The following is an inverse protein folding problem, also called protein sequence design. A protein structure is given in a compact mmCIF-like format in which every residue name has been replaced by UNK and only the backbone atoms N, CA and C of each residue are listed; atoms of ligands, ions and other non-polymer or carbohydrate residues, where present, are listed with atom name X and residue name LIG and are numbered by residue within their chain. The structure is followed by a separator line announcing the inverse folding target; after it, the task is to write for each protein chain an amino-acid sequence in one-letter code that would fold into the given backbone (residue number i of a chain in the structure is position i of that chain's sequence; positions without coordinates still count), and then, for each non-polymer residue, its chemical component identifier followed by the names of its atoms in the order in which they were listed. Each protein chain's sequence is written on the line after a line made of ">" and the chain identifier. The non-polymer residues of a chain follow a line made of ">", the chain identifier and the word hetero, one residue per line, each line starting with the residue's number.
data_IF_261780046048
#
_entry.id   IF_261780046048
#
_cell.length_a   1.000
_cell.length_b   1.000
_cell.length_c   1.000
_cell.angle_alpha   90.00
_cell.angle_beta   90.00
_cell.angle_gamma   90.00
#
_symmetry.space_group_name_H-M   'P 1'
#
loop_
_entity.id
_entity.type
_entity.pdbx_description
1 polymer ?
#
# COMPACT_ATOMS: atom_id res chain seq x y z
N UNK A 1 10.31 -21.02 -8.66
CA UNK A 1 9.77 -20.05 -9.22
C UNK A 1 9.15 -19.78 -11.02
N UNK A 2 8.92 -20.32 -12.10
CA UNK A 2 9.77 -19.92 -13.00
C UNK A 2 8.40 -19.79 -14.26
N UNK A 3 7.94 -18.68 -14.78
CA UNK A 3 6.88 -18.27 -15.44
C UNK A 3 6.74 -19.08 -17.09
N UNK A 4 8.26 -19.44 -17.88
CA UNK A 4 7.88 -19.50 -18.80
C UNK A 4 8.74 -21.48 -18.67
N UNK A 5 8.85 -21.56 -17.68
CA UNK A 5 9.74 -22.64 -17.35
C UNK A 5 10.53 -23.20 -18.15
N UNK A 6 11.63 -22.21 -18.49
CA UNK A 6 12.64 -22.50 -19.26
C UNK A 6 14.08 -22.72 -18.33
N UNK A 7 13.62 -24.06 -18.02
CA UNK A 7 14.76 -24.79 -16.97
C UNK A 7 15.58 -26.04 -17.88
N UNK A 8 16.77 -26.09 -17.27
CA UNK A 8 17.55 -27.33 -18.22
C UNK A 8 17.03 -28.38 -17.26
N UNK A 9 17.30 -29.29 -18.91
CA UNK A 9 16.37 -30.75 -18.24
C UNK A 9 16.93 -31.71 -17.06
N UNK A 10 18.30 -31.13 -16.62
CA UNK A 10 19.16 -32.05 -15.75
C UNK A 10 19.45 -30.92 -15.14
N UNK A 11 19.20 -31.14 -13.70
CA UNK A 11 20.01 -30.48 -12.33
C UNK A 11 19.53 -31.33 -11.45
N UNK A 12 20.14 -30.68 -10.32
CA UNK A 12 20.25 -31.44 -8.85
C UNK A 12 18.91 -31.50 -8.29
N UNK A 13 18.23 -30.37 -8.38
CA UNK A 13 16.90 -30.38 -7.97
C UNK A 13 15.75 -30.94 -8.71
N UNK A 14 15.82 -31.90 -9.59
CA UNK A 14 15.20 -32.89 -10.14
C UNK A 14 15.41 -34.43 -9.73
N UNK A 15 16.62 -34.15 -8.73
CA UNK A 15 16.92 -35.45 -7.93
C UNK A 15 15.84 -35.63 -6.81
N UNK A 16 14.56 -35.95 -6.92
CA UNK A 16 13.71 -36.14 -5.32
C UNK A 16 13.74 -36.84 -4.35
N UNK A 17 14.77 -37.70 -4.80
CA UNK A 17 14.92 -39.04 -3.28
C UNK A 17 15.26 -37.98 -2.30
N UNK A 18 16.35 -36.78 -2.40
CA UNK A 18 16.71 -36.07 -1.22
C UNK A 18 15.83 -35.14 -0.59
N UNK A 19 15.21 -34.66 -1.63
CA UNK A 19 13.82 -33.05 -1.26
C UNK A 19 13.51 -33.66 -2.20
N UNK A 20 11.73 -33.03 -1.74
CA UNK A 20 10.90 -33.19 -2.25
C UNK A 20 10.93 -31.78 -3.34
N UNK A 21 10.69 -31.82 -4.67
CA UNK A 21 10.66 -30.60 -5.12
C UNK A 21 9.35 -30.33 -5.80
N UNK A 22 9.03 -28.88 -5.87
CA UNK A 22 7.76 -28.11 -6.10
C UNK A 22 8.10 -27.02 -7.97
N UNK A 23 7.78 -26.83 -8.50
CA UNK A 23 8.02 -26.04 -9.35
C UNK A 23 6.41 -25.34 -9.88
N UNK A 24 6.53 -24.33 -9.54
CA UNK A 24 5.26 -23.65 -9.72
C UNK A 24 5.67 -22.67 -10.98
N UNK A 25 4.61 -22.86 -11.95
CA UNK A 25 5.22 -22.41 -13.46
C UNK A 25 3.17 -21.30 -13.58
N UNK A 26 3.34 -21.07 -14.88
CA UNK A 26 2.29 -20.36 -15.49
C UNK A 26 1.62 -20.95 -16.14
N UNK A 27 0.11 -20.82 -15.97
CA UNK A 27 -0.75 -21.65 -17.06
C UNK A 27 -0.52 -21.86 -18.25
N UNK A 28 0.30 -23.42 -18.80
CA UNK A 28 0.37 -23.32 -20.51
C UNK A 28 1.56 -23.07 -20.47
N UNK A 29 2.36 -22.83 -19.79
CA UNK A 29 3.98 -23.22 -19.57
C UNK A 29 4.69 -24.26 -20.63
N UNK A 30 5.12 -24.59 -21.57
CA UNK A 30 5.69 -25.94 -22.31
C UNK A 30 5.85 -27.10 -21.53
N UNK A 31 4.61 -27.94 -22.12
CA UNK A 31 3.71 -28.87 -21.12
C UNK A 31 4.74 -30.35 -21.82
N UNK A 32 5.35 -30.31 -22.26
CA UNK A 32 6.81 -31.04 -22.53
C UNK A 32 7.21 -31.21 -21.58
N UNK A 33 7.99 -30.56 -21.26
CA UNK A 33 8.76 -30.41 -19.77
C UNK A 33 8.60 -30.19 -18.62
N UNK A 34 7.09 -29.90 -18.50
CA UNK A 34 6.40 -30.17 -17.21
C UNK A 34 5.76 -31.93 -17.07
N UNK A 35 5.69 -32.68 -18.04
CA UNK A 35 5.66 -33.94 -18.54
C UNK A 35 6.72 -34.64 -18.27
N UNK A 36 7.92 -34.20 -18.70
CA UNK A 36 9.20 -34.95 -18.36
C UNK A 36 9.77 -34.62 -16.96
N UNK A 37 9.42 -33.17 -16.26
CA UNK A 37 9.84 -33.26 -14.89
C UNK A 37 8.98 -33.61 -14.14
N UNK A 38 7.65 -33.79 -14.23
CA UNK A 38 6.85 -35.05 -13.83
C UNK A 38 6.90 -36.51 -13.93
N UNK A 39 7.72 -37.12 -14.62
CA UNK A 39 8.67 -38.23 -14.99
C UNK A 39 9.88 -38.31 -13.69
N UNK A 40 10.35 -37.76 -13.46
CA UNK A 40 11.52 -38.29 -12.47
C UNK A 40 10.69 -37.51 -11.32
N UNK A 41 9.68 -36.79 -10.98
CA UNK A 41 8.76 -37.34 -9.94
C UNK A 41 8.71 -35.67 -9.16
N UNK A 42 8.99 -35.19 -9.89
CA UNK A 42 8.57 -33.37 -9.52
C UNK A 42 7.23 -32.85 -9.48
N UNK A 43 7.10 -32.54 -8.58
CA UNK A 43 5.55 -31.69 -8.70
C UNK A 43 5.43 -30.27 -9.21
N UNK A 44 4.47 -30.34 -10.20
CA UNK A 44 4.46 -28.97 -11.48
C UNK A 44 2.86 -28.57 -10.88
N UNK A 45 2.98 -27.20 -10.74
CA UNK A 45 2.14 -26.83 -9.90
C UNK A 45 1.49 -25.47 -11.26
N UNK A 46 0.36 -25.53 -11.48
CA UNK A 46 0.25 -24.16 -12.69
C UNK A 46 -0.67 -22.80 -12.00
N UNK A 47 -0.29 -22.11 -12.05
CA UNK A 47 -0.82 -20.79 -11.75
C UNK A 47 -1.58 -20.13 -12.48
N UNK A 48 -2.47 -19.66 -12.85
CA UNK A 48 -3.28 -18.94 -13.76
C UNK A 48 -1.92 -17.68 -13.94
N UNK A 49 -1.85 -16.69 -12.89
CA UNK A 49 -0.93 -15.94 -12.70
C UNK A 49 0.08 -15.87 -11.66
N UNK A 50 1.43 -16.82 -12.33
CA UNK A 50 1.95 -16.84 -11.53
C UNK A 50 2.91 -15.56 -10.66
N UNK A 51 2.64 -15.23 -9.60
CA UNK A 51 2.83 -14.29 -8.31
C UNK A 51 3.68 -14.78 -6.95
N UNK A 52 4.33 -14.28 -6.28
CA UNK A 52 4.67 -14.69 -5.13
C UNK A 52 3.81 -15.03 -3.92
N UNK A 53 2.32 -13.87 -4.17
CA UNK A 53 1.77 -14.68 -3.01
C UNK A 53 1.00 -15.96 -3.25
N UNK A 54 0.75 -16.46 -4.15
CA UNK A 54 -0.39 -16.90 -4.53
C UNK A 54 0.15 -18.37 -4.23
N UNK A 55 1.45 -18.46 -4.73
CA UNK A 55 3.01 -19.37 -4.20
C UNK A 55 2.76 -19.76 -2.78
N UNK A 56 3.02 -18.22 -1.75
CA UNK A 56 2.91 -18.67 -0.85
C UNK A 56 1.79 -19.29 0.14
N UNK A 57 0.46 -19.04 -0.36
CA UNK A 57 -0.70 -19.30 0.00
C UNK A 57 -0.31 -21.06 -0.33
N UNK A 58 -0.52 -21.12 -1.61
CA UNK A 58 0.05 -22.44 -1.72
C UNK A 58 0.56 -23.45 -0.65
N UNK A 59 1.80 -22.89 -0.95
CA UNK A 59 2.93 -23.23 0.35
C UNK A 59 2.01 -23.45 1.90
N UNK A 60 1.41 -22.56 2.11
CA UNK A 60 0.61 -22.63 3.37
C UNK A 60 -0.54 -23.39 3.07
N UNK A 61 -1.52 -23.56 2.27
CA UNK A 61 -1.89 -24.71 1.99
C UNK A 61 -1.71 -26.35 2.53
N UNK A 62 -0.41 -26.10 1.98
CA UNK A 62 0.34 -27.34 1.81
C UNK A 62 1.32 -27.92 3.34
N UNK A 63 1.12 -27.05 4.19
CA UNK A 63 1.43 -27.09 5.61
C UNK A 63 3.15 -26.56 6.20
N UNK A 64 3.79 -25.18 4.68
CA UNK A 64 4.77 -25.02 4.81
C UNK A 64 4.47 -23.71 5.86
N UNK A 65 5.24 -23.83 6.90
CA UNK A 65 5.11 -22.74 7.87
C UNK A 65 6.39 -21.55 7.69
N UNK A 66 7.44 -21.77 7.41
CA UNK A 66 8.50 -21.03 7.21
C UNK A 66 9.21 -21.23 5.92
N UNK A 67 9.16 -20.30 4.63
CA UNK A 67 9.82 -20.43 3.62
C UNK A 67 11.07 -19.58 3.60
N UNK A 68 12.14 -20.11 3.22
CA UNK A 68 13.48 -19.37 2.58
C UNK A 68 13.38 -18.89 1.14
N UNK A 69 13.64 -17.47 1.17
CA UNK A 69 13.31 -17.20 -0.01
C UNK A 69 14.68 -16.38 -0.73
N UNK A 70 15.18 -17.24 -1.48
CA UNK A 70 16.71 -17.34 -2.19
C UNK A 70 16.68 -16.70 -3.61
N UNK A 71 16.87 -15.67 -4.04
CA UNK A 71 16.89 -15.76 -5.56
C UNK A 71 17.56 -14.18 -6.48
N UNK A 72 17.90 -14.41 -7.18
CA UNK A 72 18.48 -13.28 -7.72
C UNK A 72 17.56 -11.56 -7.71
N UNK A 73 17.93 -10.37 -7.38
CA UNK A 73 17.07 -9.32 -7.32
C UNK A 73 15.67 -9.16 -8.12
N UNK A 74 15.91 -9.28 -9.59
CA UNK A 74 14.33 -9.55 -10.23
C UNK A 74 13.41 -9.96 -9.52
N UNK A 75 13.23 -11.53 -8.49
CA UNK A 75 12.49 -12.09 -8.07
C UNK A 75 12.36 -11.56 -6.88
N UNK A 76 13.72 -11.15 -6.09
CA UNK A 76 13.50 -10.44 -4.71
C UNK A 76 12.57 -9.26 -4.39
N UNK A 77 12.44 -8.33 -5.68
CA UNK A 77 11.94 -6.86 -5.44
C UNK A 77 10.13 -7.21 -5.13
N UNK A 78 9.25 -8.01 -6.31
CA UNK A 78 8.04 -8.29 -6.21
C UNK A 78 7.56 -8.86 -5.00
N UNK A 79 8.86 -10.40 -4.72
CA UNK A 79 8.12 -10.44 -3.51
C UNK A 79 8.28 -9.71 -2.11
N UNK A 80 9.06 -8.99 -2.19
CA UNK A 80 8.87 -8.02 -1.02
C UNK A 80 7.94 -6.99 -1.32
N UNK A 81 7.67 -6.57 -2.24
CA UNK A 81 6.64 -5.49 -2.82
C UNK A 81 5.10 -6.06 -2.61
N UNK A 82 5.06 -7.83 -2.56
CA UNK A 82 3.90 -8.48 -2.47
C UNK A 82 3.39 -8.21 -0.83
N UNK A 83 4.70 -7.83 -0.18
CA UNK A 83 4.06 -8.39 0.85
C UNK A 83 4.73 -9.60 1.70
N UNK A 84 5.21 -10.87 1.17
CA UNK A 84 5.56 -11.94 1.64
C UNK A 84 6.42 -12.12 2.20
N UNK A 85 7.39 -11.10 2.19
CA UNK A 85 9.16 -11.08 3.09
C UNK A 85 8.86 -10.25 4.11
N UNK A 86 9.20 -11.39 5.46
CA UNK A 86 8.55 -10.75 6.61
C UNK A 86 10.24 -10.48 7.58
N UNK A 87 11.34 -11.95 6.99
CA UNK A 87 12.42 -11.25 7.75
C UNK A 87 13.84 -11.61 6.44
N UNK A 88 14.42 -10.45 6.42
CA UNK A 88 15.61 -9.91 5.40
C UNK A 88 16.53 -10.87 5.78
N UNK A 89 17.84 -11.55 5.39
CA UNK A 89 19.05 -11.83 5.95
C UNK A 89 20.31 -11.46 4.74
N UNK A 90 20.72 -10.10 4.40
CA UNK A 90 21.74 -9.38 4.18
C UNK A 90 22.94 -10.22 4.47
N UNK A 91 23.96 -10.74 3.67
CA UNK A 91 25.63 -11.24 3.63
C UNK A 91 26.25 -10.27 3.06
N UNK A 92 27.32 -9.27 3.79
CA UNK A 92 27.91 -8.42 2.99
C UNK A 92 29.50 -9.28 3.40
N UNK A 93 29.85 -9.76 1.92
CA UNK A 93 31.03 -9.93 1.54
C UNK A 93 32.28 -8.85 1.88
N UNK A 94 33.62 -9.05 2.54
CA UNK A 94 34.24 -8.18 2.02
C UNK A 94 35.44 -8.07 1.33
N UNK A 95 34.40 -7.84 -0.09
CA UNK A 95 34.78 -7.59 -1.43
C UNK A 95 34.09 -6.27 -2.10
N UNK A 96 34.91 -6.15 -3.12
CA UNK A 96 34.68 -4.90 -4.21
C UNK A 96 34.31 -5.54 -5.63
N UNK A 97 33.21 -5.53 -6.10
CA UNK A 97 33.61 -5.82 -7.36
C UNK A 97 33.10 -4.73 -8.65
N UNK A 98 32.09 -3.97 -7.77
CA UNK A 98 31.67 -2.42 -8.84
C UNK A 98 30.86 -2.75 -10.33
N UNK A 99 30.59 -1.87 -11.01
CA UNK A 99 29.83 -1.95 -12.24
C UNK A 99 28.58 -1.51 -12.28
N UNK A 100 28.22 -0.61 -13.64
CA UNK A 100 26.98 -0.63 -13.64
C UNK A 100 26.01 -1.65 -14.27
N UNK A 101 26.62 -2.66 -14.09
CA UNK A 101 25.57 -3.91 -15.08
C UNK A 101 26.18 -4.79 -14.04
N UNK A 102 26.52 -4.44 -12.93
CA UNK A 102 26.61 -5.77 -11.56
C UNK A 102 25.11 -5.74 -11.08
N UNK A 103 24.78 -7.26 -10.92
CA UNK A 103 23.73 -7.13 -10.38
C UNK A 103 23.75 -7.21 -8.88
N UNK A 104 22.24 -6.24 -8.91
CA UNK A 104 21.59 -6.16 -7.68
C UNK A 104 20.90 -6.97 -6.35
N UNK A 105 21.52 -6.97 -5.23
CA UNK A 105 20.28 -7.69 -4.67
C UNK A 105 18.86 -7.88 -4.69
N UNK A 106 18.90 -6.62 -4.61
CA UNK A 106 17.16 -6.18 -4.89
C UNK A 106 17.17 -5.68 -5.76
N UNK A 107 16.06 -6.31 -7.01
CA UNK A 107 15.53 -4.78 -7.81
C UNK A 107 14.90 -4.07 -7.53
N UNK A 108 14.15 -3.42 -8.65
CA UNK A 108 13.73 -1.93 -8.60
C UNK A 108 11.98 -2.42 -7.97
N UNK A 109 12.28 -1.61 -7.00
CA UNK A 109 11.36 -1.02 -5.85
C UNK A 109 10.11 -0.03 -5.89
N UNK A 110 10.48 0.69 -7.47
CA UNK A 110 9.93 2.15 -7.36
C UNK A 110 10.36 3.19 -6.88
N UNK A 111 11.23 3.36 -5.10
CA UNK A 111 11.73 4.44 -4.74
C UNK A 111 12.85 5.29 -5.32
N UNK A 112 12.53 6.38 -5.27
CA UNK A 112 12.87 7.07 -5.81
C UNK A 112 13.90 8.14 -4.87
N UNK A 113 13.75 7.95 -3.68
CA UNK A 113 13.95 8.94 -2.25
C UNK A 113 13.85 8.05 -0.89
N UNK A 114 15.19 8.30 -0.54
CA UNK A 114 15.88 7.18 1.02
C UNK A 114 14.48 7.22 2.35
N UNK A 115 13.58 8.68 1.93
CA UNK A 115 12.58 8.32 2.65
C UNK A 115 11.67 7.41 2.36
N UNK A 116 11.30 6.81 1.16
CA UNK A 116 10.69 5.99 0.64
C UNK A 116 11.51 4.45 0.73
N UNK A 117 12.51 4.20 1.30
CA UNK A 117 12.90 3.37 1.44
C UNK A 117 12.27 2.02 2.89
N UNK A 118 12.80 0.87 2.68
CA UNK A 118 11.80 -0.04 3.60
C UNK A 118 12.96 -0.11 4.44
N UNK A 119 12.58 0.21 6.45
CA UNK A 119 13.17 -0.32 7.00
C UNK A 119 12.98 -1.59 7.38
N UNK A 120 14.29 -2.21 7.88
CA UNK A 120 14.20 -3.01 8.54
C UNK A 120 13.99 -2.69 10.59
N UNK A 121 13.39 -3.48 10.88
CA UNK A 121 13.09 -3.47 12.65
C UNK A 121 13.91 -4.99 13.04
N UNK A 122 13.89 -4.47 14.37
CA UNK A 122 14.73 -5.79 15.32
C UNK A 122 15.99 -5.97 14.55
N UNK A 123 16.78 -5.18 13.77
CA UNK A 123 17.90 -5.35 13.22
C UNK A 123 19.14 -6.01 13.86
N UNK A 124 19.64 -7.46 13.59
CA UNK A 124 20.98 -7.59 14.05
C UNK A 124 21.81 -7.94 13.33
N UNK A 125 23.49 -7.47 13.76
CA UNK A 125 24.38 -7.69 12.80
C UNK A 125 25.42 -8.37 14.04
N UNK A 126 26.19 -9.57 12.83
CA UNK A 126 26.83 -10.54 13.61
C UNK A 126 27.89 -11.40 12.17
N UNK A 127 29.07 -10.84 12.50
CA UNK A 127 30.14 -11.86 12.20
C UNK A 127 30.21 -12.93 11.65
N UNK A 128 29.77 -13.65 10.60
CA UNK A 128 29.94 -14.87 10.05
C UNK A 128 31.38 -15.25 9.40
N UNK A 129 32.69 -15.52 10.07
CA UNK A 129 33.87 -15.55 9.05
C UNK A 129 34.30 -14.48 8.95
N UNK A 130 34.87 -14.35 7.79
CA UNK A 130 35.10 -12.80 7.32
C UNK A 130 33.80 -11.89 6.53
N UNK A 131 32.67 -12.65 6.81
CA UNK A 131 31.63 -11.74 6.13
C UNK A 131 30.51 -11.31 7.63
N UNK A 132 30.14 -10.56 6.83
CA UNK A 132 28.76 -9.68 7.53
C UNK A 132 27.31 -10.03 7.77
N UNK A 133 26.53 -10.69 8.52
CA UNK A 133 25.40 -10.53 8.20
C UNK A 133 24.47 -9.38 8.87
N UNK A 134 23.65 -9.06 8.02
CA UNK A 134 22.78 -8.05 8.57
C UNK A 134 21.36 -8.61 8.28
N UNK A 135 20.78 -9.04 9.48
CA UNK A 135 19.44 -9.60 9.67
C UNK A 135 18.02 -8.62 10.35
N UNK A 136 17.06 -8.37 9.85
CA UNK A 136 15.66 -7.80 10.59
C UNK A 136 14.48 -8.08 9.66
N UNK A 137 13.39 -7.11 10.26
CA UNK A 137 12.51 -7.62 10.01
C UNK A 137 11.77 -6.24 8.93
N UNK A 138 11.07 -6.84 7.84
CA UNK A 138 10.77 -5.64 6.68
C UNK A 138 9.02 -5.00 7.34
N UNK A 139 8.29 -5.76 8.70
CA UNK A 139 7.60 -5.68 8.82
C UNK A 139 7.68 -6.06 10.17
N UNK A 140 6.67 -5.58 11.53
CA UNK A 140 6.65 -6.38 12.42
C UNK A 140 6.11 -7.72 11.94
N UNK A 141 6.76 -9.30 12.55
CA UNK A 141 6.36 -10.05 11.97
C UNK A 141 5.03 -10.03 13.05
N UNK A 142 3.57 -10.57 12.58
CA UNK A 142 2.46 -10.13 13.26
C UNK A 142 3.36 -11.64 14.37
N UNK A 143 3.26 -10.75 15.13
CA UNK A 143 3.94 -11.85 16.51
C UNK A 143 2.41 -12.66 16.90
N UNK A 144 2.84 -14.21 16.71
CA UNK A 144 1.71 -15.34 17.06
C UNK A 144 1.56 -15.12 18.66
N UNK A 145 2.36 -14.35 19.02
CA UNK A 145 2.15 -13.41 20.96
C UNK A 145 2.27 -11.78 19.89
N UNK A 146 1.49 -11.04 21.30
CA UNK A 146 1.30 -9.76 20.70
C UNK A 146 2.15 -9.28 20.86
N UNK A 147 2.99 -8.54 19.89
CA UNK A 147 3.85 -7.44 19.50
C UNK A 147 2.92 -6.24 19.80
N UNK A 148 2.66 -5.65 21.19
CA UNK A 148 1.79 -4.58 21.44
C UNK A 148 3.13 -3.38 21.53
N UNK A 149 2.56 -2.84 20.28
CA UNK A 149 2.98 -1.08 20.83
C UNK A 149 2.84 -1.04 21.95
N UNK A 150 4.27 -0.19 22.94
CA UNK A 150 3.91 0.12 24.61
C UNK A 150 2.38 0.48 24.51
N UNK A 151 1.72 0.03 25.75
CA UNK A 151 0.29 0.30 25.96
C UNK A 151 -0.07 1.81 26.18
N UNK A 152 0.69 2.48 26.37
CA UNK A 152 1.23 4.07 26.10
C UNK A 152 1.00 4.41 24.75
N UNK A 153 1.92 3.87 23.46
CA UNK A 153 1.70 4.16 22.26
C UNK A 153 0.41 4.13 21.66
N UNK A 154 0.49 2.64 21.53
CA UNK A 154 -1.36 2.40 21.11
C UNK A 154 -2.36 3.22 21.55
N UNK A 155 -2.24 3.47 22.70
CA UNK A 155 -3.42 4.34 23.45
C UNK A 155 -3.33 6.00 23.31
N UNK A 156 -2.04 6.34 22.87
CA UNK A 156 -1.51 7.44 22.95
C UNK A 156 -2.07 7.73 21.10
N UNK A 157 -2.70 6.72 20.28
CA UNK A 157 -2.56 7.00 18.52
C UNK A 157 -3.96 6.98 18.64
N UNK A 158 -4.70 5.85 19.51
CA UNK A 158 -6.15 5.55 19.83
C UNK A 158 -6.60 4.37 21.04
N UNK A 159 -6.97 4.71 21.56
CA UNK A 159 -7.19 4.04 22.84
C UNK A 159 -8.46 3.22 22.95
N UNK A 160 -9.04 2.67 21.29
CA UNK A 160 -9.83 1.36 21.73
C UNK A 160 -9.96 0.52 20.71
N UNK A 161 -8.34 0.59 20.17
CA UNK A 161 -8.20 -0.51 19.26
C UNK A 161 -7.83 -1.56 20.64
N UNK A 162 -8.59 -2.68 20.26
CA UNK A 162 -7.89 -4.46 20.61
C UNK A 162 -6.70 -4.96 19.69
N UNK A 163 -5.78 -5.26 20.53
CA UNK A 163 -4.65 -5.98 19.65
C UNK A 163 -4.86 -7.13 18.90
N UNK A 164 -5.73 -7.91 19.24
CA UNK A 164 -6.23 -9.31 18.99
C UNK A 164 -7.31 -9.50 17.88
N UNK A 165 -8.08 -8.98 17.63
CA UNK A 165 -8.84 -9.13 16.15
C UNK A 165 -9.08 -8.22 15.35
N UNK A 166 -8.10 -7.33 15.05
CA UNK A 166 -8.40 -6.04 13.71
C UNK A 166 -8.86 -7.26 12.81
N UNK A 167 -10.20 -6.68 12.33
CA UNK A 167 -10.96 -7.04 10.92
C UNK A 167 -10.48 -6.22 10.24
N UNK A 168 -10.49 -5.97 8.81
CA UNK A 168 -9.96 -4.98 7.83
C UNK A 168 -11.40 -4.74 7.25
N UNK A 169 -11.98 -3.69 7.19
CA UNK A 169 -13.03 -2.59 6.15
C UNK A 169 -12.13 -2.41 5.06
N UNK A 170 -12.53 -2.65 3.85
CA UNK A 170 -12.81 -2.15 2.53
C UNK A 170 -13.66 -1.38 2.10
N UNK A 171 -13.57 -0.45 1.36
CA UNK A 171 -13.99 0.27 1.01
C UNK A 171 -14.34 0.85 -0.46
N UNK A 172 -15.28 1.20 -1.13
CA UNK A 172 -14.90 1.61 -2.59
C UNK A 172 -15.79 1.85 -3.37
N UNK A 173 -16.75 1.74 -3.72
CA UNK A 173 -18.19 2.21 -4.08
C UNK A 173 -18.94 3.06 -3.11
N UNK A 174 -19.62 3.99 -3.71
CA UNK A 174 -20.05 5.20 -2.80
C UNK A 174 -21.19 4.52 -2.08
N UNK A 175 -22.15 3.87 -2.46
CA UNK A 175 -23.25 2.77 -2.78
C UNK A 175 -22.68 1.81 -1.27
N UNK A 176 -21.79 1.15 -0.92
CA UNK A 176 -21.19 0.16 -0.06
C UNK A 176 -21.55 0.72 1.06
N UNK A 177 -21.65 -0.08 2.29
CA UNK A 177 -21.64 0.23 3.72
C UNK A 177 -20.96 1.81 4.43
N UNK A 178 -19.88 1.38 3.62
CA UNK A 178 -18.46 2.03 3.96
C UNK A 178 -18.27 3.48 2.80
N UNK A 179 -18.69 3.40 2.07
CA UNK A 179 -18.63 4.22 0.73
C UNK A 179 -18.83 5.79 1.33
N UNK A 180 -19.43 6.09 2.16
CA UNK A 180 -19.35 7.28 2.57
C UNK A 180 -17.88 7.67 3.49
N UNK A 181 -17.32 6.73 2.96
CA UNK A 181 -15.34 6.73 3.75
C UNK A 181 -14.96 7.50 1.92
N UNK A 182 -14.92 7.19 1.14
CA UNK A 182 -15.04 7.89 -0.13
C UNK A 182 -14.56 9.05 -0.33
N UNK A 183 -13.95 9.73 -0.82
CA UNK A 183 -13.63 11.48 -1.38
C UNK A 183 -14.28 11.31 -2.46
N UNK A 184 -14.59 10.46 -3.26
CA UNK A 184 -16.19 10.49 -4.10
C UNK A 184 -17.52 10.65 -3.45
N UNK A 185 -17.59 9.98 -2.53
CA UNK A 185 -19.02 9.95 -1.47
C UNK A 185 -20.03 11.79 -2.29
N UNK A 186 -21.21 11.32 -2.13
CA UNK A 186 -21.76 12.57 -2.22
C UNK A 186 -22.23 13.37 -0.73
N UNK A 187 -20.88 13.84 -0.23
CA UNK A 187 -20.82 14.95 0.97
C UNK A 187 -20.47 16.12 0.68
N UNK A 188 -21.26 17.28 0.92
CA UNK A 188 -20.61 18.55 0.38
C UNK A 188 -19.74 18.96 1.57
N UNK A 189 -18.90 19.80 1.53
CA UNK A 189 -18.04 20.49 2.34
C UNK A 189 -17.87 22.09 2.43
N UNK A 190 -17.57 22.44 3.43
CA UNK A 190 -17.10 23.97 3.21
C UNK A 190 -16.01 24.23 3.50
N UNK A 191 -15.27 24.54 2.42
CA UNK A 191 -13.99 25.11 2.52
C UNK A 191 -13.72 26.56 1.84
N UNK A 192 -12.38 27.37 2.33
CA UNK A 192 -12.41 28.44 1.77
C UNK A 192 -11.98 28.04 -0.24
N UNK A 193 -12.23 29.13 -0.70
CA UNK A 193 -11.81 29.38 -1.75
C UNK A 193 -10.53 30.58 -2.21
N UNK A 194 -9.97 30.53 -3.47
CA UNK A 194 -9.13 31.57 -3.32
C UNK A 194 -9.12 32.79 -2.45
N UNK A 195 -10.19 33.35 -2.37
CA UNK A 195 -10.32 34.69 -1.69
C UNK A 195 -10.35 34.32 -0.07
N UNK A 196 -9.89 33.19 0.55
CA UNK A 196 -10.06 33.12 1.36
C UNK A 196 -11.93 32.75 1.96
N UNK A 197 -12.63 33.44 1.52
CA UNK A 197 -14.40 32.94 1.21
C UNK A 197 -14.72 31.61 1.65
N UNK A 198 -15.09 31.75 2.91
CA UNK A 198 -16.11 30.22 2.51
C UNK A 198 -17.05 29.65 1.79
N UNK A 199 -16.75 28.62 1.01
CA UNK A 199 -17.34 28.54 -0.35
C UNK A 199 -17.76 26.59 -0.22
N UNK A 200 -19.09 26.60 -0.79
CA UNK A 200 -19.83 24.92 -1.23
C UNK A 200 -18.81 23.92 -1.59
N UNK A 201 -18.18 23.31 -1.61
CA UNK A 201 -18.11 22.00 -2.56
C UNK A 201 -18.83 20.83 -2.22
N UNK A 202 -19.21 20.37 -4.07
CA UNK A 202 -19.73 19.55 -4.13
C UNK A 202 -19.25 17.62 -3.24
N UNK A 203 -18.17 17.33 -3.35
CA UNK A 203 -17.70 16.11 -2.70
C UNK A 203 -16.24 17.00 -2.53
N UNK A 204 -15.65 16.17 -1.38
CA UNK A 204 -14.00 16.30 -1.77
C UNK A 204 -13.08 15.97 -2.59
N UNK A 205 -13.89 15.62 -3.38
CA UNK A 205 -12.93 15.37 -4.52
C UNK A 205 -13.34 16.59 -5.52
N UNK A 206 -14.23 17.16 -5.71
CA UNK A 206 -14.52 18.58 -6.31
C UNK A 206 -13.38 19.82 -5.50
N UNK A 207 -13.25 19.78 -4.21
CA UNK A 207 -12.01 20.83 -3.74
C UNK A 207 -10.57 19.83 -3.58
N UNK A 208 -10.61 19.21 -4.10
CA UNK A 208 -9.28 18.31 -3.98
C UNK A 208 -8.54 19.15 -5.94
N UNK A 209 -9.56 18.50 -6.11
CA UNK A 209 -9.13 19.07 -7.97
C UNK A 209 -8.84 20.17 -8.25
N UNK A 210 -9.49 21.00 -7.58
CA UNK A 210 -9.78 22.00 -7.44
C UNK A 210 -8.13 22.86 -6.79
N UNK A 211 -7.97 22.28 -5.62
CA UNK A 211 -6.70 22.91 -5.02
C UNK A 211 -5.36 22.73 -5.77
N UNK A 212 -5.44 21.98 -6.96
CA UNK A 212 -4.43 21.97 -7.92
C UNK A 212 -4.12 22.92 -8.85
N UNK A 213 -5.07 24.08 -8.49
CA UNK A 213 -4.70 25.27 -9.46
C UNK A 213 -4.50 26.65 -8.49
N UNK A 214 -4.95 26.59 -7.17
CA UNK A 214 -4.74 27.12 -6.66
C UNK A 214 -3.77 27.91 -6.56
N UNK A 215 -3.44 29.54 -6.53
CA UNK A 215 -1.81 30.09 -6.45
C UNK A 215 -1.36 29.82 -7.63
N UNK A 216 -1.70 29.97 -8.95
CA UNK A 216 -0.99 30.27 -10.00
C UNK A 216 -1.93 31.42 -10.53
N UNK A 217 -0.83 32.20 -11.03
CA UNK A 217 -1.35 33.36 -11.32
C UNK A 217 -1.46 33.01 -13.02
N UNK A 218 -2.67 32.55 -13.87
CA UNK A 218 -2.82 32.20 -14.77
C UNK A 218 -5.07 32.22 -14.86
N UNK A 219 -5.39 33.05 -15.92
CA UNK A 219 -6.27 33.58 -15.82
C UNK A 219 -7.21 32.10 -16.38
N UNK A 220 -6.57 31.02 -16.66
CA UNK A 220 -7.29 29.83 -17.12
C UNK A 220 -7.38 28.81 -16.22
N UNK A 221 -6.04 29.05 -15.01
CA UNK A 221 -6.21 28.11 -13.96
C UNK A 221 -7.23 28.69 -12.89
N UNK A 222 -7.74 29.85 -12.45
CA UNK A 222 -8.62 30.45 -12.45
C UNK A 222 -9.93 29.86 -12.68
N UNK A 223 -10.09 29.77 -14.19
CA UNK A 223 -11.29 29.22 -15.26
C UNK A 223 -11.79 27.98 -14.42
N UNK A 224 -10.36 26.63 -14.71
CA UNK A 224 -10.61 25.62 -14.50
C UNK A 224 -11.37 25.30 -12.40
N UNK A 225 -10.75 25.96 -11.74
CA UNK A 225 -11.64 26.00 -10.40
C UNK A 225 -12.69 26.06 -10.30
N UNK A 226 -13.34 27.06 -10.75
CA UNK A 226 -14.74 27.37 -11.67
C UNK A 226 -15.47 26.51 -11.86
N UNK A 227 -14.93 25.79 -13.38
CA UNK A 227 -15.68 24.72 -13.95
C UNK A 227 -15.45 23.33 -13.05
N UNK A 228 -14.46 22.83 -12.54
CA UNK A 228 -14.10 21.84 -11.39
C UNK A 228 -15.31 21.90 -10.42
N UNK A 229 -15.58 23.05 -9.58
CA UNK A 229 -16.76 23.28 -8.60
C UNK A 229 -17.87 23.01 -9.26
N UNK A 230 -18.41 23.40 -10.66
CA UNK A 230 -19.27 23.29 -10.93
C UNK A 230 -19.65 22.29 -11.82
N UNK A 231 -18.76 21.04 -12.02
CA UNK A 231 -19.22 19.40 -12.69
C UNK A 231 -20.56 19.05 -11.73
N UNK A 232 -20.88 18.15 -12.79
CA UNK A 232 -21.90 16.98 -12.01
C UNK A 232 -21.33 15.87 -11.41
N UNK A 233 -19.87 15.44 -11.16
CA UNK A 233 -20.20 14.55 -10.66
C UNK A 233 -18.72 14.45 -10.21
N UNK A 234 -17.71 14.01 -9.14
CA UNK A 234 -16.45 13.81 -8.77
C UNK A 234 -15.50 13.05 -9.89
N UNK A 235 -16.08 12.02 -10.33
CA UNK A 235 -15.29 11.32 -11.45
C UNK A 235 -15.11 12.18 -12.39
N UNK A 236 -16.05 13.37 -13.19
CA UNK A 236 -15.80 14.24 -14.12
C UNK A 236 -15.16 15.24 -13.45
N UNK A 237 -14.84 15.96 -11.99
CA UNK A 237 -14.19 16.62 -11.53
C UNK A 237 -12.33 16.08 -11.68
N UNK A 238 -12.56 14.77 -11.67
CA UNK A 238 -11.35 14.17 -11.11
C UNK A 238 -10.77 13.83 -12.71
N UNK A 239 -11.66 13.62 -13.77
CA UNK A 239 -11.12 13.38 -15.64
C UNK A 239 -10.02 14.86 -15.80
N UNK A 240 -11.32 16.08 -15.52
CA UNK A 240 -10.71 17.68 -15.75
C UNK A 240 -9.26 17.84 -15.14
N UNK A 241 -9.21 17.44 -13.58
CA UNK A 241 -7.91 17.84 -12.70
C UNK A 241 -6.64 17.27 -13.67
N UNK A 242 -6.67 15.87 -13.69
CA UNK A 242 -6.38 14.99 -13.86
C UNK A 242 -5.65 14.99 -15.56
N UNK A 243 -6.54 15.50 -16.42
CA UNK A 243 -6.27 15.48 -17.82
C UNK A 243 -5.25 17.01 -17.89
N UNK A 244 -5.66 18.48 -17.32
CA UNK A 244 -4.71 19.31 -17.17
C UNK A 244 -3.09 18.72 -16.55
N UNK A 245 -3.22 18.11 -15.62
CA UNK A 245 -2.07 17.89 -14.72
C UNK A 245 -0.97 17.13 -16.09
N UNK A 246 -1.49 16.60 -16.69
CA UNK A 246 -0.82 15.97 -17.37
C UNK A 246 -0.50 16.47 -18.88
N UNK A 247 -1.11 17.22 -19.63
CA UNK A 247 -1.31 18.02 -21.16
C UNK A 247 -0.73 19.56 -20.87
N UNK A 248 -0.94 20.09 -19.26
CA UNK A 248 -0.34 21.25 -18.89
C UNK A 248 0.19 21.80 -17.56
N UNK A 249 0.96 20.66 -17.21
CA UNK A 249 1.85 20.88 -15.96
C UNK A 249 1.56 22.33 -15.34
N UNK A 250 2.11 23.69 -16.28
CA UNK A 250 2.56 24.99 -15.72
C UNK A 250 1.37 25.40 -15.08
N UNK A 251 0.11 25.00 -15.42
CA UNK A 251 -1.24 25.20 -14.72
C UNK A 251 -1.35 24.55 -13.04
N UNK A 252 -0.54 23.69 -13.08
CA UNK A 252 -0.65 23.08 -11.75
C UNK A 252 0.45 23.83 -10.51
N UNK A 253 -0.20 23.70 -9.48
CA UNK A 253 0.72 24.24 -8.41
C UNK A 253 1.80 23.42 -8.04
N UNK A 254 2.70 24.55 -8.19
CA UNK A 254 4.31 23.95 -8.19
C UNK A 254 4.91 22.91 -7.07
N UNK A 255 4.65 22.97 -5.83
CA UNK A 255 4.27 22.16 -4.60
C UNK A 255 3.03 21.07 -4.84
N UNK A 256 2.36 21.10 -5.76
CA UNK A 256 1.33 19.98 -5.75
C UNK A 256 1.51 18.70 -5.10
N UNK A 257 2.84 17.87 -5.42
CA UNK A 257 2.92 16.41 -5.11
C UNK A 257 3.75 16.72 -3.37
N UNK A 258 3.79 17.41 -3.29
CA UNK A 258 4.21 17.66 -1.52
C UNK A 258 2.96 17.86 -0.34
N UNK A 259 2.30 19.21 -0.85
CA UNK A 259 0.82 18.92 -0.68
C UNK A 259 -0.72 18.25 -0.88
N UNK A 260 -0.85 18.06 -1.41
CA UNK A 260 -1.76 16.81 -1.86
C UNK A 260 -2.40 16.03 -0.68
N UNK A 261 -1.39 15.68 0.54
CA UNK A 261 -1.36 14.90 1.04
C UNK A 261 -2.37 15.79 2.44
N UNK A 262 -2.07 16.68 2.77
CA UNK A 262 -2.63 17.48 3.40
C UNK A 262 -3.87 18.41 2.97
N UNK A 263 -4.02 18.46 1.37
CA UNK A 263 -5.21 19.12 0.69
C UNK A 263 -6.87 18.01 1.01
N UNK A 264 -6.08 16.55 0.65
CA UNK A 264 -6.73 15.75 1.06
C UNK A 264 -7.39 15.70 2.73
N UNK A 265 -6.18 15.79 3.24
CA UNK A 265 -6.72 15.72 5.15
C UNK A 265 -7.87 16.78 5.50
N UNK A 266 -7.41 17.98 4.95
CA UNK A 266 -8.38 19.03 5.54
C UNK A 266 -10.09 18.51 4.63
N UNK A 267 -9.90 18.07 3.60
CA UNK A 267 -11.24 18.09 2.75
C UNK A 267 -11.93 16.91 3.61
N UNK A 268 -11.46 15.47 4.17
CA UNK A 268 -12.21 14.42 4.72
C UNK A 268 -12.24 15.31 6.17
N UNK A 269 -11.25 15.89 7.21
CA UNK A 269 -11.21 16.81 8.13
C UNK A 269 -12.34 17.24 8.04
N UNK A 270 -12.87 18.26 7.19
CA UNK A 270 -14.33 19.06 7.44
C UNK A 270 -15.52 18.45 7.15
N UNK A 271 -15.37 17.36 6.00
CA UNK A 271 -16.80 16.43 5.74
C UNK A 271 -16.92 15.47 7.07
N UNK A 272 -16.05 14.92 7.74
CA UNK A 272 -16.26 14.44 9.07
C UNK A 272 -17.07 15.23 10.32
N UNK A 273 -16.13 16.63 10.17
CA UNK A 273 -16.81 17.27 10.98
C UNK A 273 -17.99 17.87 10.77
N UNK A 274 -18.77 18.35 9.42
CA UNK A 274 -20.02 18.36 8.98
C UNK A 274 -21.13 17.63 9.10
N UNK A 275 -20.66 16.46 9.05
CA UNK A 275 -21.82 15.65 8.58
C UNK A 275 -21.91 14.64 10.35
N UNK A 276 -22.49 14.47 11.28
CA UNK A 276 -21.97 13.67 12.38
C UNK A 276 -22.38 12.36 11.84
N UNK A 277 -22.95 11.87 11.22
CA UNK A 277 -23.63 10.41 10.92
C UNK A 277 -22.24 10.07 10.47
N UNK A 278 -21.82 10.00 9.55
CA UNK A 278 -20.55 9.87 8.94
C UNK A 278 -19.10 10.07 9.86
N UNK A 279 -19.35 10.76 11.05
CA UNK A 279 -18.47 10.98 11.82
C UNK A 279 -18.88 9.74 12.71
N UNK A 280 -20.04 9.34 13.33
CA UNK A 280 -20.52 8.03 13.97
C UNK A 280 -19.84 7.02 13.46
N UNK A 281 -20.02 6.83 11.63
CA UNK A 281 -19.55 5.81 11.32
C UNK A 281 -18.03 5.28 11.51
N UNK A 282 -17.84 6.56 11.01
CA UNK A 282 -15.86 6.19 11.18
C UNK A 282 -15.82 5.87 12.45
N UNK A 283 -16.37 6.30 13.81
CA UNK A 283 -16.07 5.85 14.72
C UNK A 283 -16.44 4.42 15.43
N UNK A 284 -17.77 4.28 14.36
CA UNK A 284 -17.89 2.97 14.52
C UNK A 284 -17.11 1.43 14.21
N UNK A 285 -15.99 2.12 13.09
CA UNK A 285 -15.17 1.55 12.75
C UNK A 285 -13.69 1.40 13.69
N UNK A 286 -13.84 1.70 14.73
CA UNK A 286 -12.67 1.62 15.93
C UNK A 286 -12.26 0.02 16.14
N UNK A 287 -11.32 0.23 15.96
CA UNK A 287 -10.60 -1.57 16.11
C UNK A 287 -10.17 -1.90 14.60
N UNK A 288 -10.91 -1.38 13.31
CA UNK A 288 -10.84 -1.69 12.22
C UNK A 288 -9.67 -1.06 11.33
N UNK A 289 -8.98 -1.49 10.48
CA UNK A 289 -8.31 -1.23 9.67
C UNK A 289 -9.12 -0.78 8.54
N UNK A 290 -9.07 0.22 7.87
CA UNK A 290 -9.36 1.19 6.79
C UNK A 290 -8.74 1.13 5.55
N UNK A 291 -9.56 0.11 4.44
CA UNK A 291 -8.56 -0.07 3.31
C UNK A 291 -9.53 0.87 2.24
N UNK A 292 -8.87 1.84 1.09
CA UNK A 292 -9.90 2.15 -0.32
C UNK A 292 -9.44 0.88 -0.84
N UNK A 293 -10.11 0.23 -1.69
CA UNK A 293 -10.01 -0.92 -2.29
C UNK A 293 -10.69 -0.57 -4.01
N UNK A 294 -9.97 1.09 -4.51
CA UNK A 294 -9.33 0.90 -5.85
C UNK A 294 -8.34 -0.12 -6.53
N UNK A 295 -8.75 -0.50 -7.92
CA UNK A 295 -7.99 -1.60 -8.11
C UNK A 295 -7.43 -0.75 -9.28
N UNK A 296 -6.68 0.48 -9.22
CA UNK A 296 -6.22 1.35 -10.07
C UNK A 296 -5.48 2.47 -9.35
N UNK A 297 -6.08 2.97 -7.96
CA UNK A 297 -5.42 3.77 -7.78
C UNK A 297 -4.37 3.44 -6.72
N UNK A 298 -3.13 3.45 -7.44
CA UNK A 298 -1.94 3.17 -5.99
C UNK A 298 -1.53 4.11 -5.26
N UNK A 299 -1.73 5.31 -5.35
CA UNK A 299 -1.32 5.96 -3.98
C UNK A 299 -2.52 6.21 -2.78
N UNK A 300 -3.94 6.69 -2.90
CA UNK A 300 -4.88 7.13 -2.39
C UNK A 300 -5.78 5.40 -2.24
N UNK A 301 -5.96 4.56 -2.84
CA UNK A 301 -6.13 3.66 -2.94
C UNK A 301 -5.17 2.20 -2.62
N UNK A 302 -5.73 0.92 -1.99
CA UNK A 302 -5.02 -0.23 -1.89
C UNK A 302 -4.50 -0.99 -3.18
N UNK A 303 -4.49 -0.52 -4.41
CA UNK A 303 -4.13 -1.22 -5.08
C UNK A 303 -4.94 -2.84 -5.68
N UNK A 304 -5.13 -2.95 -6.60
CA UNK A 304 -5.93 -4.75 -6.76
C UNK A 304 -5.39 -5.51 -5.81
N UNK A 305 -3.99 -5.51 -5.31
CA UNK A 305 -3.28 -6.90 -5.02
C UNK A 305 -2.45 -6.55 -3.77
N UNK A 306 -2.86 -5.44 -3.15
CA UNK A 306 -2.66 -4.74 -1.94
C UNK A 306 -1.39 -3.98 -2.16
N UNK A 307 -0.84 -3.81 -3.19
CA UNK A 307 0.55 -2.44 -3.72
C UNK A 307 0.09 -1.41 -3.66
N UNK A 308 -0.98 -0.86 -3.36
CA UNK A 308 -1.01 0.79 -3.10
C UNK A 308 -1.20 1.16 -1.99
N UNK A 309 -0.41 2.25 -1.97
CA UNK A 309 -0.13 2.93 -0.11
C UNK A 309 -1.24 3.26 0.61
N UNK A 310 -2.63 3.19 0.05
CA UNK A 310 -3.67 3.53 1.01
C UNK A 310 -3.51 4.81 1.54
N UNK A 311 -3.27 5.26 1.27
CA UNK A 311 -3.15 6.82 1.92
C UNK A 311 -4.81 7.37 2.24
N UNK A 312 -5.18 7.12 1.52
CA UNK A 312 -7.25 7.80 2.00
C UNK A 312 -7.52 6.99 3.37
N UNK A 313 -7.00 5.96 3.43
CA UNK A 313 -7.97 4.87 4.64
C UNK A 313 -6.62 5.57 5.70
N UNK A 314 -5.16 5.17 5.85
CA UNK A 314 -4.51 6.18 6.84
C UNK A 314 -5.30 7.08 6.97
N UNK A 315 -5.47 8.44 6.34
CA UNK A 315 -6.06 9.37 6.79
C UNK A 315 -7.53 9.40 7.24
N UNK A 316 -8.43 8.80 7.05
CA UNK A 316 -9.07 8.47 7.58
C UNK A 316 -9.09 7.49 9.21
N UNK A 317 -8.09 7.01 9.67
CA UNK A 317 -7.98 6.28 10.90
C UNK A 317 -7.10 7.38 11.47
N UNK A 318 -6.20 8.33 10.89
CA UNK A 318 -5.83 9.06 11.89
C UNK A 318 -7.30 10.93 12.48
N UNK A 319 -7.88 10.57 11.32
CA UNK A 319 -9.24 11.26 11.66
C UNK A 319 -10.07 11.02 12.50
N UNK A 320 -10.08 9.68 12.89
CA UNK A 320 -10.62 8.69 13.41
C UNK A 320 -10.51 9.10 14.89
N UNK A 321 -9.00 8.70 15.41
CA UNK A 321 -7.95 8.83 16.55
C UNK A 321 -7.93 10.41 16.77
N UNK A 322 -8.00 11.18 16.35
CA UNK A 322 -8.43 12.68 17.03
C UNK A 322 -10.03 12.99 17.10
N UNK A 323 -11.04 12.42 16.19
CA UNK A 323 -12.10 12.81 16.74
C UNK A 323 -12.82 11.73 18.48
N UNK A 324 -12.27 10.34 18.71
CA UNK A 324 -12.25 10.29 19.79
C UNK A 324 -11.69 10.94 20.83
N UNK A 325 -10.26 11.35 20.81
CA UNK A 325 -9.50 12.37 21.60
C UNK A 325 -10.47 13.58 22.46
N UNK A 326 -11.37 14.26 20.70
CA UNK A 326 -12.13 15.11 21.38
C UNK A 326 -13.27 15.00 22.40
N UNK A 327 -13.46 13.83 22.41
CA UNK A 327 -15.33 13.02 23.07
C UNK A 327 -15.13 13.01 24.21
N UNK A 328 -13.58 12.92 24.83
CA UNK A 328 -13.24 12.88 26.29
C UNK A 328 -12.56 14.02 26.92
N UNK A 329 -13.45 14.83 27.32
CA UNK A 329 -13.06 15.85 28.33
C UNK A 329 -11.96 15.52 29.78
N UNK A 330 -11.06 16.04 30.31
CA UNK A 330 -10.69 15.72 30.99
C UNK A 330 -11.29 15.64 32.16
N UNK A 331 -11.56 14.24 32.91
CA UNK A 331 -12.45 14.23 34.35
C UNK A 331 -11.48 14.43 35.46
N UNK A 332 -10.44 15.52 35.08
CA UNK A 332 -9.45 15.81 36.06
C UNK A 332 -10.01 17.47 36.53
N UNK A 333 -10.78 17.67 37.06
CA UNK A 333 -11.19 19.26 37.84
C UNK A 333 -12.67 19.03 38.54
N UNK A 334 -12.23 18.18 39.57
CA UNK A 334 -12.56 18.40 40.95
C UNK A 334 -11.49 17.65 42.30
#
# INVERSE_FOLDING_TARGET
>A
MSKSLNLPEEANLWNTHDAYTIIATQRGARKDIQEKLAKKGVEVVEFDMLNPRDVMEYCYSRGCLSILWECGGELAAPAISSGVIHKVYAFIAPKIIGGRGAPSPVGELGMIQMSQALDLIDVSIEAIGPDILVSGFLHPIPDLSPVIPSIHETAALDPTVSPYESKIIFFYKTWDPFGAFSNFSPHSIIMPDETGVPCIWPTVEHFYQAQKFLGVDNPLAKGLIEQIKCTRSPEEAARIGRKVQREQPELVHPDWDTVKIDVMYRGLRCKFSMHPHLNSLLRSTVGFVLVEASPHDLFWGGGREGEGLNYLGRLLMKLRSESLKEATPDSSIV
#
